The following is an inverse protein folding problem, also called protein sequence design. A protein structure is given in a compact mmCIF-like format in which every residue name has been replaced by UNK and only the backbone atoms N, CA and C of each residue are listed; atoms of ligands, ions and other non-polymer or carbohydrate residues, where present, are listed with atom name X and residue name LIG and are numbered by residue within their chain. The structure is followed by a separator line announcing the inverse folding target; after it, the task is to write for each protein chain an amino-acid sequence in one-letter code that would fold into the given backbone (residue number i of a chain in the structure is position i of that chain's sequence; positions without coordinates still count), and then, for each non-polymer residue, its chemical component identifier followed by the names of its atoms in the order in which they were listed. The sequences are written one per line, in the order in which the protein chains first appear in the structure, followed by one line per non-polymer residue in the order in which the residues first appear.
data_IF_435460616963
#
_entry.id   IF_435460616963
#
_cell.length_a   1.000
_cell.length_b   1.000
_cell.length_c   1.000
_cell.angle_alpha   90.00
_cell.angle_beta   90.00
_cell.angle_gamma   90.00
#
_symmetry.space_group_name_H-M   'P 1'
#
loop_
_entity.id
_entity.type
_entity.pdbx_description
1 polymer ?
#
# COMPACT_ATOMS: atom_id res chain seq x y z
N UNK A 1 -48.91 43.54 -5.25
CA UNK A 1 -49.48 42.63 -4.73
C UNK A 1 -49.19 41.73 -3.56
N UNK A 2 -48.95 42.28 -2.19
CA UNK A 2 -47.96 41.61 -1.12
C UNK A 2 -48.29 40.13 -1.35
N UNK A 3 -49.45 39.48 -1.56
CA UNK A 3 -49.51 37.83 -1.23
C UNK A 3 -49.10 37.06 -2.58
N UNK A 4 -49.19 37.65 -3.70
CA UNK A 4 -48.17 37.17 -4.86
C UNK A 4 -47.13 37.27 -4.65
N UNK A 5 -46.37 37.75 -4.12
CA UNK A 5 -44.91 37.98 -3.64
C UNK A 5 -44.04 37.23 -2.60
N UNK A 6 -45.50 37.39 -1.46
CA UNK A 6 -45.29 35.98 -0.55
C UNK A 6 -45.39 34.35 -1.12
N UNK A 7 -46.39 34.35 -2.10
CA UNK A 7 -46.14 32.86 -2.90
C UNK A 7 -45.10 32.75 -3.71
N UNK A 8 -44.42 33.77 -3.99
CA UNK A 8 -43.40 33.35 -5.00
C UNK A 8 -42.40 33.58 -4.29
N UNK A 9 -42.45 34.04 -3.17
CA UNK A 9 -40.92 33.78 -2.38
C UNK A 9 -40.96 32.14 -1.49
N UNK A 10 -42.25 31.74 -1.35
CA UNK A 10 -42.43 30.56 -0.54
C UNK A 10 -42.16 29.36 -1.81
N UNK A 11 -42.33 29.35 -3.06
CA UNK A 11 -41.86 28.70 -4.08
C UNK A 11 -40.48 28.90 -4.26
N UNK A 12 -39.84 29.84 -4.77
CA UNK A 12 -38.61 29.65 -4.16
C UNK A 12 -37.49 28.71 -3.00
N UNK A 13 -38.37 29.38 -1.68
CA UNK A 13 -37.66 28.59 -0.61
C UNK A 13 -38.14 27.06 -0.56
N UNK A 14 -39.37 26.89 -1.21
CA UNK A 14 -39.52 24.88 -1.61
C UNK A 14 -38.55 24.93 -2.43
N UNK A 15 -38.27 25.41 -3.34
CA UNK A 15 -37.26 24.12 -4.48
C UNK A 15 -35.80 24.48 -3.58
N UNK A 16 -35.79 25.61 -2.79
CA UNK A 16 -34.35 25.51 -2.23
C UNK A 16 -33.91 24.48 -1.47
N UNK A 17 -34.85 23.89 -0.82
CA UNK A 17 -35.29 22.98 0.07
C UNK A 17 -34.70 21.52 -0.29
N UNK A 18 -35.87 21.60 -1.54
CA UNK A 18 -35.65 20.27 -2.47
C UNK A 18 -34.09 19.77 -2.85
N UNK A 19 -33.87 20.97 -3.24
CA UNK A 19 -32.24 20.82 -3.60
C UNK A 19 -31.37 20.85 -2.53
N UNK A 20 -31.21 21.22 -1.22
CA UNK A 20 -30.61 21.14 -0.25
C UNK A 20 -30.55 19.37 0.27
N UNK A 21 -32.23 19.01 0.32
CA UNK A 21 -32.31 17.71 0.42
C UNK A 21 -31.67 16.77 -0.81
N UNK A 22 -31.90 16.96 -1.26
CA UNK A 22 -31.38 16.17 -2.29
C UNK A 22 -29.68 16.61 -2.54
N UNK A 23 -29.14 17.39 -2.54
CA UNK A 23 -27.65 17.39 -2.25
C UNK A 23 -26.84 17.08 -0.92
N UNK A 24 -27.58 16.99 0.14
CA UNK A 24 -27.44 16.29 1.48
C UNK A 24 -27.59 14.80 1.36
N UNK A 25 -28.19 14.30 0.73
CA UNK A 25 -28.42 13.14 0.52
C UNK A 25 -27.30 12.43 -0.58
N UNK A 26 -27.20 13.04 -1.22
CA UNK A 26 -25.96 12.45 -2.30
C UNK A 26 -24.86 12.59 -1.78
N UNK A 27 -24.34 14.13 -0.47
CA UNK A 27 -23.00 13.76 -0.07
C UNK A 27 -22.87 12.57 1.18
N UNK A 28 -24.03 12.46 1.55
CA UNK A 28 -24.13 11.69 2.59
C UNK A 28 -23.71 10.14 2.32
N UNK A 29 -24.44 9.84 0.94
CA UNK A 29 -23.96 8.46 0.10
C UNK A 29 -22.57 8.04 -0.29
N UNK A 30 -22.02 9.98 -0.81
CA UNK A 30 -20.52 10.20 -1.26
C UNK A 30 -19.56 9.55 0.10
N UNK A 31 -20.05 9.93 1.61
CA UNK A 31 -19.54 9.79 2.60
C UNK A 31 -19.25 7.98 2.90
N UNK A 32 -20.41 8.01 2.66
CA UNK A 32 -20.35 6.04 3.63
C UNK A 32 -19.67 5.23 1.99
N UNK A 33 -19.71 5.67 1.08
CA UNK A 33 -19.05 5.22 -0.06
C UNK A 33 -17.48 5.02 0.07
N UNK A 34 -17.00 6.15 0.42
CA UNK A 34 -15.79 6.92 0.99
C UNK A 34 -15.15 5.99 2.18
N UNK A 35 -15.99 6.04 3.27
CA UNK A 35 -15.88 5.58 4.62
C UNK A 35 -15.42 4.15 4.26
N UNK A 36 -15.96 3.44 3.48
CA UNK A 36 -16.14 1.94 3.16
C UNK A 36 -14.74 1.26 2.31
N UNK A 37 -14.96 2.47 1.79
CA UNK A 37 -13.59 1.97 0.61
C UNK A 37 -12.22 2.39 1.11
N UNK A 38 -12.00 3.82 1.71
CA UNK A 38 -10.88 3.69 3.07
C UNK A 38 -10.60 2.41 4.37
N UNK A 39 -11.51 1.91 4.54
CA UNK A 39 -11.99 1.16 5.51
C UNK A 39 -10.93 -0.37 4.92
N UNK A 40 -11.37 -0.79 3.54
CA UNK A 40 -11.10 -1.48 3.01
C UNK A 40 -9.94 -1.78 2.20
N UNK A 41 -9.17 -0.04 1.90
CA UNK A 41 -7.83 -0.12 1.67
C UNK A 41 -6.83 -0.57 2.81
N UNK A 42 -7.20 -0.04 3.80
CA UNK A 42 -6.46 0.41 5.23
C UNK A 42 -6.14 -1.46 5.65
N UNK A 43 -7.17 -2.09 5.47
CA UNK A 43 -7.14 -3.87 5.38
C UNK A 43 -6.00 -4.55 4.59
N UNK A 44 -6.39 -4.13 3.19
CA UNK A 44 -5.73 -4.83 2.14
C UNK A 44 -4.00 -4.08 2.53
N UNK A 45 -3.76 -3.04 2.57
CA UNK A 45 -2.61 -2.91 3.10
C UNK A 45 -2.11 -3.30 4.56
N UNK A 46 -2.38 -3.20 5.20
CA UNK A 46 -1.93 -4.17 6.32
C UNK A 46 -1.67 -5.98 6.21
N UNK A 47 -2.92 -6.52 5.24
CA UNK A 47 -2.93 -7.47 5.11
C UNK A 47 -1.33 -8.06 4.44
N UNK A 48 -1.79 -7.31 3.03
CA UNK A 48 -0.17 -7.28 2.60
C UNK A 48 1.04 -6.58 2.86
N UNK A 49 1.30 -5.69 3.92
CA UNK A 49 2.24 -5.36 4.21
C UNK A 49 2.58 -6.56 5.11
N UNK A 50 1.85 -7.40 5.88
CA UNK A 50 2.35 -8.78 6.85
C UNK A 50 3.24 -9.71 5.81
N UNK A 51 2.33 -9.65 4.72
CA UNK A 51 3.41 -10.99 3.83
C UNK A 51 4.39 -10.18 3.61
N UNK A 52 4.67 -8.79 2.79
CA UNK A 52 5.65 -8.03 2.60
C UNK A 52 6.88 -8.56 3.88
N UNK A 53 6.59 -8.15 4.76
CA UNK A 53 7.61 -8.33 6.22
C UNK A 53 7.58 -9.78 5.99
N UNK A 54 6.72 -10.95 5.97
CA UNK A 54 7.22 -12.31 5.72
C UNK A 54 8.02 -12.79 4.67
N UNK A 55 7.88 -11.99 3.75
CA UNK A 55 8.56 -12.18 2.30
C UNK A 55 10.18 -11.25 2.80
N UNK A 56 10.29 -10.54 3.30
CA UNK A 56 11.49 -9.67 3.74
C UNK A 56 12.43 -10.85 4.22
N UNK A 57 11.61 -11.73 5.46
CA UNK A 57 12.08 -12.23 6.80
C UNK A 57 12.77 -13.59 5.85
N UNK A 58 12.42 -14.11 4.62
CA UNK A 58 12.44 -14.91 3.78
C UNK A 58 13.74 -14.66 2.90
N UNK A 59 13.92 -13.58 2.35
CA UNK A 59 14.53 -12.98 1.56
C UNK A 59 16.32 -12.67 2.26
N UNK A 60 16.11 -12.38 3.82
CA UNK A 60 17.31 -12.29 4.64
C UNK A 60 17.84 -13.76 5.06
N UNK A 61 17.31 -14.70 5.12
CA UNK A 61 17.88 -15.89 5.45
C UNK A 61 18.19 -16.58 3.87
N UNK A 62 17.82 -16.58 3.29
CA UNK A 62 18.49 -16.53 1.68
C UNK A 62 19.60 -16.07 1.83
N UNK A 63 19.82 -14.41 2.04
CA UNK A 63 21.27 -13.97 1.97
C UNK A 63 22.11 -14.38 2.84
N UNK A 64 21.44 -15.15 3.89
CA UNK A 64 22.70 -15.72 4.91
C UNK A 64 22.63 -17.08 4.16
N UNK A 65 22.50 -17.83 3.85
CA UNK A 65 22.70 -18.72 2.93
C UNK A 65 23.44 -18.76 1.72
N UNK A 66 23.30 -17.35 0.79
CA UNK A 66 24.58 -16.85 0.09
C UNK A 66 25.74 -16.53 0.67
N UNK A 67 25.91 -15.96 1.63
CA UNK A 67 27.24 -15.65 2.67
C UNK A 67 27.70 -16.83 3.39
N UNK A 68 27.01 -18.06 3.71
CA UNK A 68 27.89 -19.18 4.24
C UNK A 68 28.38 -19.73 2.93
N UNK A 69 27.74 -19.82 1.79
CA UNK A 69 28.18 -20.32 0.41
C UNK A 69 28.84 -19.56 -0.09
N UNK A 70 29.39 -18.55 0.09
CA UNK A 70 30.69 -17.63 -0.18
C UNK A 70 31.61 -18.12 0.15
N UNK A 71 31.38 -18.46 1.58
CA UNK A 71 32.57 -18.67 2.51
C UNK A 71 33.16 -19.82 2.29
N UNK A 72 32.43 -21.10 2.09
CA UNK A 72 33.15 -22.37 1.72
C UNK A 72 33.35 -22.66 0.62
N UNK A 73 32.66 -21.23 -0.77
CA UNK A 73 33.53 -21.56 -1.90
C UNK A 73 34.79 -20.82 -1.73
N UNK A 74 35.25 -19.74 -0.87
CA UNK A 74 36.50 -19.01 -0.79
C UNK A 74 37.46 -20.24 -0.47
N UNK A 75 37.54 -21.23 0.27
CA UNK A 75 38.52 -22.18 0.28
C UNK A 75 38.44 -23.20 -0.50
N UNK A 76 37.81 -23.19 -1.67
CA UNK A 76 38.38 -24.27 -2.89
C UNK A 76 39.25 -23.13 -3.78
N UNK A 77 40.37 -23.67 -3.88
CA UNK A 77 40.94 -22.54 -5.45
C UNK A 77 41.18 -22.77 -6.45
N UNK A 78 39.70 -23.35 -7.16
CA UNK A 78 39.61 -24.01 -8.53
C UNK A 78 38.87 -23.08 -9.08
N UNK A 79 39.08 -23.01 -10.81
CA UNK A 79 38.61 -22.24 -11.43
C UNK A 79 36.58 -22.31 -11.26
N UNK A 80 36.34 -23.49 -11.11
CA UNK A 80 35.10 -23.34 -10.85
C UNK A 80 34.54 -22.73 -9.88
N UNK A 81 35.01 -23.12 -8.66
CA UNK A 81 34.88 -22.03 -7.38
C UNK A 81 34.47 -21.19 -7.35
N UNK A 82 36.00 -20.49 -8.42
CA UNK A 82 35.48 -18.79 -8.66
C UNK A 82 34.20 -18.40 -9.55
N UNK A 83 33.92 -19.22 -10.37
CA UNK A 83 32.58 -19.35 -11.15
C UNK A 83 31.66 -19.01 -10.85
N UNK A 84 31.20 -20.18 -9.64
CA UNK A 84 30.38 -20.33 -8.52
C UNK A 84 29.84 -19.05 -7.71
N UNK A 85 31.00 -18.63 -7.15
CA UNK A 85 31.20 -17.49 -6.40
C UNK A 85 30.75 -15.80 -7.12
N UNK A 86 30.79 -15.80 -8.17
CA UNK A 86 30.66 -14.91 -9.25
C UNK A 86 29.42 -14.95 -9.46
N UNK A 87 28.09 -16.04 -9.51
CA UNK A 87 27.16 -16.24 -9.39
C UNK A 87 26.30 -16.22 -8.10
N UNK A 88 26.92 -16.97 -7.10
CA UNK A 88 26.85 -16.74 -5.82
C UNK A 88 26.33 -14.76 -5.26
N UNK A 89 27.46 -14.48 -6.25
CA UNK A 89 27.16 -12.73 -5.63
C UNK A 89 26.55 -12.32 -6.46
N UNK A 90 26.46 -12.85 -7.49
CA UNK A 90 25.08 -11.60 -8.18
C UNK A 90 23.52 -12.29 -7.84
N UNK A 91 23.61 -13.65 -7.21
CA UNK A 91 22.19 -14.19 -6.70
C UNK A 91 22.10 -13.01 -5.36
N UNK A 92 22.78 -12.89 -4.88
CA UNK A 92 23.14 -11.96 -3.33
C UNK A 92 22.40 -10.66 -3.81
N UNK A 93 23.14 -10.11 -4.77
CA UNK A 93 22.89 -8.63 -5.24
C UNK A 93 21.03 -8.21 -5.79
N UNK A 94 20.69 -9.38 -6.32
CA UNK A 94 19.63 -9.63 -6.70
C UNK A 94 18.51 -9.60 -5.41
N UNK A 95 18.76 -10.65 -4.59
CA UNK A 95 18.02 -10.85 -3.23
C UNK A 95 17.86 -9.56 -2.56
N UNK A 96 19.54 -8.42 -2.22
CA UNK A 96 19.10 -7.49 -1.31
C UNK A 96 18.61 -6.02 -2.33
N UNK A 97 18.69 -6.33 -3.64
CA UNK A 97 17.84 -5.17 -4.16
C UNK A 97 16.32 -5.59 -4.11
N UNK A 98 15.59 -6.67 -4.09
CA UNK A 98 13.98 -7.06 -3.84
C UNK A 98 13.84 -6.55 -2.43
N UNK A 99 14.69 -6.81 -1.61
CA UNK A 99 15.02 -6.40 -0.01
C UNK A 99 14.51 -4.92 0.01
N UNK A 100 15.43 -3.91 -0.66
CA UNK A 100 14.74 -2.48 -0.22
C UNK A 100 13.78 -2.27 -1.06
N UNK A 101 13.25 -3.13 -2.13
CA UNK A 101 12.35 -2.85 -2.83
C UNK A 101 11.00 -2.88 -2.25
N UNK A 102 10.70 -3.87 -1.33
CA UNK A 102 9.94 -4.26 0.14
C UNK A 102 9.94 -3.08 1.09
N UNK A 103 11.42 -3.00 1.64
CA UNK A 103 11.04 -2.46 2.94
C UNK A 103 10.12 -0.35 1.95
N UNK A 104 11.05 -0.02 1.24
CA UNK A 104 10.24 0.74 0.72
C UNK A 104 8.65 1.22 0.78
N UNK A 105 8.10 -0.19 0.43
CA UNK A 105 6.17 -0.31 0.46
C UNK A 105 6.55 -0.63 1.76
N UNK A 106 7.00 -1.21 2.80
CA UNK A 106 6.77 -1.28 3.75
C UNK A 106 6.14 0.30 4.64
N UNK A 107 7.36 1.23 4.29
CA UNK A 107 7.57 2.77 4.74
C UNK A 107 6.61 3.29 4.03
N UNK A 108 6.30 2.76 3.04
CA UNK A 108 4.63 3.63 2.21
C UNK A 108 3.54 3.07 3.27
N UNK A 109 3.41 1.99 3.53
CA UNK A 109 1.87 1.67 3.94
C UNK A 109 1.86 2.14 5.23
N UNK A 110 3.55 2.84 6.24
CA UNK A 110 3.83 3.11 7.48
C UNK A 110 2.94 4.90 7.45
N UNK A 111 3.86 5.24 6.12
CA UNK A 111 3.10 6.86 5.88
C UNK A 111 1.66 7.08 5.87
N UNK A 112 1.02 5.79 4.99
CA UNK A 112 -0.44 5.89 5.48
C UNK A 112 -1.21 5.88 6.97
N UNK A 113 -0.76 6.00 7.95
CA UNK A 113 -1.04 5.11 9.46
C UNK A 113 -1.50 4.08 9.46
N UNK A 114 -0.93 2.97 8.56
CA UNK A 114 -1.09 1.56 8.68
C UNK A 114 -0.19 1.23 9.24
N UNK A 115 -0.68 0.48 10.68
CA UNK A 115 0.18 -0.28 10.97
C UNK A 115 0.46 -1.39 10.25
N UNK A 116 1.45 -2.32 9.91
CA UNK A 116 2.11 -3.59 9.21
C UNK A 116 2.74 -4.69 10.16
#
# INVERSE_FOLDING_TARGET
DLLNDAEQSMMEYKTSIENLQKDSKYTLDKIAIGESDLQRGQTDLRSTGKQIQSLGSSIYKAESTAAGLMDRLRTIPTRQSLELRAEVASMASDLKTRRYALEERINKISEYGVPV
#
